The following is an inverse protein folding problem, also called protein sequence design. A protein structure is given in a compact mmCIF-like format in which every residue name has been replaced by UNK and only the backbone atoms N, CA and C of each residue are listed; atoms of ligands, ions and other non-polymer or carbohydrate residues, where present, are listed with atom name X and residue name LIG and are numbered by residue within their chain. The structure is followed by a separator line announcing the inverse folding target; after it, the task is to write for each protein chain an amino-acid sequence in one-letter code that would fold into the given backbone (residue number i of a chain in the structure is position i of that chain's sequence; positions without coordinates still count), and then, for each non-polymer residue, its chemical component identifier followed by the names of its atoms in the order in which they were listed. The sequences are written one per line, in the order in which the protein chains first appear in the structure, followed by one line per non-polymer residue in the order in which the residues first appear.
data_IF_443166333047
#
_entry.id   IF_443166333047
#
_cell.length_a   1.000
_cell.length_b   1.000
_cell.length_c   1.000
_cell.angle_alpha   90.00
_cell.angle_beta   90.00
_cell.angle_gamma   90.00
#
_symmetry.space_group_name_H-M   'P 1'
#
loop_
_entity.id
_entity.type
_entity.pdbx_description
1 polymer ?
#
# COMPACT_ATOMS: atom_id res chain seq x y z
N UNK A 1 3.79 -27.39 -9.47
CA UNK A 1 2.84 -26.05 -11.07
C UNK A 1 2.92 -24.47 -10.05
N UNK A 2 3.77 -23.43 -10.53
CA UNK A 2 3.84 -22.33 -10.29
C UNK A 2 2.90 -21.71 -10.08
N UNK A 3 2.06 -20.54 -9.35
CA UNK A 3 0.75 -20.17 -9.42
C UNK A 3 1.35 -18.92 -10.31
N UNK A 4 0.34 -18.68 -11.34
CA UNK A 4 0.54 -17.38 -12.28
C UNK A 4 0.60 -15.76 -11.29
N UNK A 5 1.24 -15.08 -11.44
CA UNK A 5 0.91 -13.65 -10.76
C UNK A 5 0.08 -13.12 -11.49
N UNK A 6 -0.49 -11.62 -10.87
CA UNK A 6 -1.72 -11.20 -11.12
C UNK A 6 -1.19 -10.29 -12.71
N UNK A 7 0.72 -9.87 -12.36
CA UNK A 7 0.72 -9.62 -14.19
C UNK A 7 0.95 -10.65 -15.09
N UNK A 8 1.07 -11.67 -15.03
CA UNK A 8 0.90 -12.76 -15.21
C UNK A 8 -0.59 -13.43 -16.53
N UNK A 9 -1.51 -13.31 -15.75
CA UNK A 9 -3.26 -13.03 -15.24
C UNK A 9 -3.59 -11.79 -16.42
N UNK A 10 -3.38 -10.88 -16.02
CA UNK A 10 -3.34 -9.06 -17.03
C UNK A 10 -2.83 -9.83 -18.38
N UNK A 11 -1.62 -10.04 -18.55
CA UNK A 11 -1.34 -10.08 -19.89
C UNK A 11 -2.18 -10.99 -20.84
N UNK A 12 -2.39 -12.43 -19.90
CA UNK A 12 -3.51 -13.58 -20.83
C UNK A 12 -4.88 -12.89 -20.79
N UNK A 13 -5.86 -12.12 -20.25
CA UNK A 13 -7.00 -11.20 -20.28
C UNK A 13 -6.73 -10.87 -21.28
N UNK A 14 -5.85 -9.40 -21.50
CA UNK A 14 -5.52 -8.80 -22.75
C UNK A 14 -5.59 -9.49 -23.91
N UNK A 15 -4.72 -10.52 -24.33
CA UNK A 15 -4.73 -11.24 -25.07
C UNK A 15 -6.20 -12.10 -25.32
N UNK A 16 -6.89 -11.96 -24.52
CA UNK A 16 -8.40 -13.12 -24.57
C UNK A 16 -8.99 -11.78 -25.14
N UNK A 17 -9.04 -10.78 -25.09
CA UNK A 17 -9.49 -9.21 -25.70
C UNK A 17 -9.00 -9.27 -26.69
N UNK A 18 -8.22 -9.44 -27.54
CA UNK A 18 -7.44 -9.50 -28.87
C UNK A 18 -8.01 -10.38 -29.20
N UNK A 19 -8.27 -11.35 -28.81
CA UNK A 19 -9.01 -13.08 -29.56
C UNK A 19 -10.68 -12.40 -29.95
N UNK A 20 -11.21 -11.68 -28.92
CA UNK A 20 -13.03 -11.24 -29.00
C UNK A 20 -12.75 -10.39 -30.29
N UNK A 21 -11.75 -9.10 -29.97
CA UNK A 21 -12.11 -8.70 -30.98
C UNK A 21 -11.24 -9.14 -32.36
N UNK A 22 -11.02 -9.71 -32.87
CA UNK A 22 -10.76 -10.64 -33.79
C UNK A 22 -11.75 -11.07 -34.26
N UNK A 23 -12.42 -12.28 -33.30
CA UNK A 23 -14.03 -13.09 -33.54
C UNK A 23 -14.62 -11.99 -33.95
N UNK A 24 -14.92 -10.69 -33.39
CA UNK A 24 -16.38 -9.83 -34.07
C UNK A 24 -15.72 -9.36 -35.18
N UNK A 25 -14.62 -9.57 -35.59
CA UNK A 25 -14.52 -8.83 -37.01
C UNK A 25 -15.00 -10.00 -38.14
N UNK A 26 -14.39 -10.96 -37.91
CA UNK A 26 -14.92 -12.43 -38.43
C UNK A 26 -16.25 -12.74 -38.40
N UNK A 27 -17.20 -11.61 -37.02
CA UNK A 27 -18.35 -12.09 -37.49
C UNK A 27 -19.42 -11.01 -38.58
N UNK A 28 -18.54 -9.65 -37.97
CA UNK A 28 -18.99 -8.83 -39.13
C UNK A 28 -19.22 -9.04 -40.77
N UNK A 29 -18.33 -9.83 -40.71
CA UNK A 29 -18.15 -10.05 -42.70
C UNK A 29 -18.46 -11.51 -42.99
N UNK A 30 -19.84 -12.10 -42.29
CA UNK A 30 -20.75 -12.94 -42.72
C UNK A 30 -21.86 -12.76 -42.82
N UNK A 31 -22.27 -13.03 -44.08
CA UNK A 31 -23.83 -12.67 -44.75
C UNK A 31 -24.96 -13.63 -44.28
N UNK A 32 -24.57 -14.73 -43.28
CA UNK A 32 -25.07 -15.54 -43.06
C UNK A 32 -25.80 -15.75 -41.53
N UNK A 33 -26.97 -15.70 -40.57
CA UNK A 33 -27.36 -14.87 -39.67
C UNK A 33 -27.33 -16.03 -38.52
N UNK A 34 -26.74 -17.35 -38.69
CA UNK A 34 -26.19 -18.35 -37.48
C UNK A 34 -25.20 -17.98 -37.01
N UNK A 35 -24.54 -17.70 -36.19
CA UNK A 35 -23.98 -17.72 -34.67
C UNK A 35 -24.44 -17.17 -33.69
N UNK A 36 -24.41 -18.08 -32.40
CA UNK A 36 -25.37 -17.92 -30.80
C UNK A 36 -24.20 -16.76 -30.52
N UNK A 37 -23.50 -15.80 -30.55
CA UNK A 37 -22.95 -14.70 -30.66
C UNK A 37 -22.76 -13.68 -31.45
N UNK A 38 -23.43 -12.35 -31.37
CA UNK A 38 -23.37 -11.00 -32.31
C UNK A 38 -22.12 -10.52 -31.70
N UNK A 39 -21.78 -10.21 -32.80
CA UNK A 39 -20.10 -9.09 -33.40
C UNK A 39 -20.27 -8.55 -32.42
N UNK A 40 -21.35 -8.06 -32.05
CA UNK A 40 -21.42 -6.74 -30.69
C UNK A 40 -21.30 -7.18 -29.10
N UNK A 41 -21.90 -8.32 -29.29
CA UNK A 41 -21.62 -9.05 -27.62
C UNK A 41 -19.64 -9.24 -27.68
N UNK A 42 -19.30 -9.90 -28.68
CA UNK A 42 -17.94 -10.13 -28.72
C UNK A 42 -17.00 -8.67 -28.36
N UNK A 43 -17.59 -7.84 -29.11
CA UNK A 43 -16.91 -6.18 -29.22
C UNK A 43 -17.22 -5.74 -27.56
N UNK A 44 -18.05 -5.72 -27.04
CA UNK A 44 -18.55 -5.63 -25.53
C UNK A 44 -17.71 -6.17 -24.58
N UNK A 45 -17.86 -7.43 -24.85
CA UNK A 45 -16.84 -8.48 -23.69
C UNK A 45 -15.20 -8.27 -23.77
N UNK A 46 -14.73 -7.62 -25.17
CA UNK A 46 -13.42 -7.24 -25.32
C UNK A 46 -13.37 -5.81 -24.87
N UNK A 47 -13.87 -5.24 -24.56
CA UNK A 47 -14.32 -3.64 -23.69
C UNK A 47 -14.24 -4.06 -22.27
N UNK A 48 -15.06 -4.46 -22.09
CA UNK A 48 -15.10 -4.57 -20.33
C UNK A 48 -13.46 -5.45 -20.10
N UNK A 49 -13.20 -6.71 -20.74
CA UNK A 49 -11.87 -7.53 -20.37
C UNK A 49 -10.58 -6.29 -20.36
N UNK A 50 -10.56 -5.29 -21.16
CA UNK A 50 -9.41 -4.41 -20.65
C UNK A 50 -9.98 -3.45 -19.94
N UNK A 51 -10.95 -3.30 -20.17
CA UNK A 51 -11.34 -1.73 -18.66
C UNK A 51 -11.02 -2.59 -17.17
N UNK A 52 -11.53 -4.10 -17.40
CA UNK A 52 -11.18 -5.16 -16.06
C UNK A 52 -9.43 -4.65 -15.73
N UNK A 53 -8.49 -5.42 -16.69
CA UNK A 53 -7.05 -5.45 -16.64
C UNK A 53 -6.22 -4.13 -16.36
N UNK A 54 -7.08 -2.83 -16.86
CA UNK A 54 -6.42 -1.22 -16.70
C UNK A 54 -6.98 -0.97 -15.05
N UNK A 55 -8.37 -0.91 -14.64
CA UNK A 55 -8.79 -1.08 -13.08
C UNK A 55 -7.56 -1.88 -12.40
N UNK A 56 -7.62 -3.28 -12.55
CA UNK A 56 -6.98 -3.70 -11.96
C UNK A 56 -5.17 -3.78 -11.84
N UNK A 57 -4.56 -3.66 -12.99
CA UNK A 57 -3.78 -2.67 -13.00
C UNK A 57 -3.17 -1.53 -12.22
N UNK A 58 -4.35 -0.31 -12.18
CA UNK A 58 -4.25 0.82 -11.33
C UNK A 58 -4.36 0.19 -9.65
N UNK A 59 -4.74 -1.26 -9.53
CA UNK A 59 -5.00 -1.45 -7.88
C UNK A 59 -3.85 -2.14 -7.32
N UNK A 60 -2.98 -3.06 -8.44
CA UNK A 60 -1.77 -3.65 -7.77
C UNK A 60 -0.63 -2.24 -7.96
N UNK A 61 -0.51 -1.56 -8.96
CA UNK A 61 0.32 -0.01 -8.44
C UNK A 61 -0.10 0.84 -7.40
N UNK A 62 -1.38 1.08 -6.99
CA UNK A 62 -1.66 1.80 -5.82
C UNK A 62 -1.29 0.96 -4.51
N UNK A 63 -1.50 -0.62 -4.56
CA UNK A 63 -1.18 -1.18 -3.28
C UNK A 63 0.39 -0.97 -3.03
N UNK A 64 1.27 -1.51 -4.15
CA UNK A 64 2.69 -1.31 -4.18
C UNK A 64 3.52 -0.07 -3.71
N UNK A 65 2.33 0.61 -4.30
CA UNK A 65 3.05 2.37 -3.62
C UNK A 65 2.68 2.50 -1.95
N UNK A 66 1.59 1.89 -1.71
CA UNK A 66 0.90 1.81 -0.52
C UNK A 66 2.20 0.73 0.69
N UNK A 67 2.43 0.27 0.00
CA UNK A 67 3.19 -1.00 0.74
C UNK A 67 4.50 -0.25 1.01
N UNK A 68 5.02 0.70 -0.05
CA UNK A 68 6.14 1.47 0.49
C UNK A 68 6.36 2.05 1.27
N UNK A 69 4.63 2.95 1.01
CA UNK A 69 5.18 4.16 2.15
C UNK A 69 4.67 3.96 3.56
N UNK A 70 4.03 2.22 3.74
CA UNK A 70 3.84 2.19 5.15
C UNK A 70 5.10 1.54 5.29
N UNK A 71 5.85 0.90 4.89
CA UNK A 71 7.24 0.56 5.34
C UNK A 71 8.29 1.35 5.87
N UNK A 72 8.26 2.83 4.78
CA UNK A 72 9.06 3.66 5.27
C UNK A 72 8.26 4.42 6.37
N UNK A 73 7.18 4.84 6.53
CA UNK A 73 6.70 5.58 7.68
C UNK A 73 6.97 4.54 9.31
N UNK A 74 7.29 3.51 9.01
CA UNK A 74 7.53 1.98 9.62
C UNK A 74 8.73 2.46 10.32
N UNK A 75 9.76 2.82 9.33
CA UNK A 75 11.52 2.60 9.82
C UNK A 75 11.58 4.40 10.41
N UNK A 76 10.91 5.63 9.54
CA UNK A 76 10.50 6.66 10.49
C UNK A 76 10.10 6.95 11.68
N UNK A 77 8.71 6.11 12.12
CA UNK A 77 8.66 5.97 13.25
C UNK A 77 9.34 5.12 14.35
N UNK A 78 10.25 3.96 13.98
CA UNK A 78 10.99 3.45 15.04
C UNK A 78 12.54 3.82 14.92
N UNK A 79 13.33 4.99 13.86
CA UNK A 79 13.82 5.69 14.12
C UNK A 79 13.88 7.05 15.29
N UNK A 80 12.21 7.89 15.78
CA UNK A 80 11.89 8.06 16.21
C UNK A 80 11.49 7.82 17.29
N UNK A 81 11.63 6.53 18.01
CA UNK A 81 11.13 5.67 19.23
C UNK A 81 12.46 5.75 19.88
N UNK A 82 13.91 5.30 19.03
CA UNK A 82 14.87 5.07 19.45
C UNK A 82 15.72 6.64 20.06
N UNK A 83 14.87 7.39 19.26
CA UNK A 83 15.93 9.32 19.63
C UNK A 83 15.08 9.17 20.88
N UNK A 84 13.52 9.20 21.33
CA UNK A 84 12.81 8.70 22.65
C UNK A 84 13.55 8.24 23.83
N UNK A 85 14.09 6.86 23.28
CA UNK A 85 14.71 5.81 24.31
C UNK A 85 15.44 6.78 24.74
N UNK A 86 16.48 6.77 23.74
CA UNK A 86 17.82 7.83 23.90
C UNK A 86 17.99 8.77 24.97
N UNK A 87 16.61 9.82 24.42
CA UNK A 87 16.75 10.94 25.28
C UNK A 87 16.23 10.66 26.59
N UNK A 88 15.10 10.23 26.77
CA UNK A 88 14.58 9.30 28.05
C UNK A 88 16.11 8.51 28.94
N UNK A 89 16.68 7.83 28.90
CA UNK A 89 17.76 6.85 29.31
C UNK A 89 18.76 7.83 29.62
N UNK A 90 18.87 8.63 28.93
CA UNK A 90 20.53 9.70 29.42
C UNK A 90 19.51 10.91 29.92
N UNK A 91 18.47 11.39 30.09
CA UNK A 91 17.87 12.28 31.18
C UNK A 91 17.92 11.53 32.57
N UNK A 92 17.04 10.44 32.01
CA UNK A 92 16.26 9.88 33.54
C UNK A 92 17.49 8.50 34.08
N UNK A 93 17.95 7.89 33.35
CA UNK A 93 18.89 6.84 34.05
C UNK A 93 18.67 5.58 33.51
N UNK A 94 16.89 5.76 33.07
CA UNK A 94 16.79 4.47 32.62
C UNK A 94 15.85 4.52 31.17
N UNK A 95 15.27 3.20 30.67
CA UNK A 95 14.87 3.39 29.67
C UNK A 95 13.30 3.48 30.07
N UNK A 96 12.61 4.18 29.00
CA UNK A 96 11.07 4.04 29.11
C UNK A 96 10.40 3.18 29.23
N UNK A 97 9.35 2.58 30.56
CA UNK A 97 8.53 1.35 30.25
C UNK A 97 7.07 1.86 29.59
N UNK A 98 7.23 1.63 28.16
CA UNK A 98 6.40 1.24 27.83
C UNK A 98 5.02 0.57 27.57
N UNK A 99 3.82 1.02 27.81
CA UNK A 99 2.38 0.81 28.22
C UNK A 99 1.29 0.87 27.14
N UNK A 100 0.16 0.37 27.34
CA UNK A 100 -1.21 1.17 26.81
C UNK A 100 -1.37 2.30 27.68
N UNK A 101 -1.04 2.43 28.69
CA UNK A 101 -1.63 3.94 29.30
C UNK A 101 -0.24 5.15 29.41
N UNK A 102 0.77 4.58 28.77
CA UNK A 102 2.05 5.38 29.04
C UNK A 102 2.53 5.43 27.59
N UNK A 103 2.78 6.55 26.83
CA UNK A 103 3.37 6.98 25.47
C UNK A 103 4.50 8.09 25.38
N UNK A 104 4.46 8.38 24.11
CA UNK A 104 5.36 9.21 23.98
C UNK A 104 5.48 10.96 24.73
N UNK A 105 4.11 11.25 24.76
CA UNK A 105 3.89 12.76 25.56
C UNK A 105 4.28 12.29 27.01
N UNK A 106 3.69 11.25 27.60
CA UNK A 106 4.49 11.35 29.01
C UNK A 106 6.06 10.84 29.62
N UNK A 107 6.70 10.44 28.19
CA UNK A 107 7.95 10.19 28.55
C UNK A 107 8.42 11.47 28.58
N UNK A 108 8.16 12.08 27.22
CA UNK A 108 8.47 13.99 26.93
C UNK A 108 8.32 14.94 28.32
N UNK A 109 7.39 14.47 28.70
CA UNK A 109 6.61 15.64 30.04
C UNK A 109 7.66 15.47 31.48
N UNK A 110 8.10 13.41 31.36
CA UNK A 110 8.95 13.23 32.49
C UNK A 110 9.88 13.72 31.65
N UNK A 111 11.14 13.74 30.68
CA UNK A 111 12.16 14.33 31.19
C UNK A 111 12.35 15.87 30.74
N UNK A 112 11.28 16.58 30.55
CA UNK A 112 11.27 17.94 30.83
C UNK A 112 10.74 18.26 32.31
N UNK A 113 10.16 17.57 32.95
CA UNK A 113 10.22 17.79 34.34
C UNK A 113 11.59 17.76 34.88
N UNK A 114 12.11 16.52 34.99
CA UNK A 114 13.15 16.41 35.16
C UNK A 114 14.32 17.56 35.37
N UNK A 115 14.60 17.31 33.90
CA UNK A 115 15.23 18.98 33.58
C UNK A 115 15.21 20.13 34.26
N UNK A 116 14.00 20.54 34.45
CA UNK A 116 13.67 21.48 34.97
C UNK A 116 13.98 21.65 37.11
N UNK A 117 13.46 20.28 37.25
CA UNK A 117 14.07 20.54 38.74
C UNK A 117 15.47 20.46 38.47
N UNK A 118 16.91 19.52 37.78
CA UNK A 118 17.77 19.75 38.30
C UNK A 118 18.74 21.15 37.72
N UNK A 119 17.96 21.86 36.94
CA UNK A 119 18.19 23.50 36.29
C UNK A 119 17.90 24.49 38.01
N UNK A 120 16.32 24.12 38.95
CA UNK A 120 16.31 24.40 39.57
C UNK A 120 17.31 24.60 40.95
N UNK A 121 17.53 23.00 41.28
CA UNK A 121 18.68 22.85 42.12
C UNK A 121 20.08 23.05 41.68
N UNK A 122 20.43 23.19 40.96
CA UNK A 122 21.61 24.07 40.41
C UNK A 122 21.63 25.71 40.76
N UNK A 123 20.32 26.52 40.68
CA UNK A 123 20.19 27.86 41.06
C UNK A 123 20.32 28.60 42.40
N UNK A 124 19.87 26.93 43.54
CA UNK A 124 19.65 27.23 44.89
C UNK A 124 20.92 26.77 46.04
N UNK A 125 22.03 26.40 45.01
CA UNK A 125 23.76 26.06 45.46
C UNK A 125 24.73 27.05 45.44
#
# INVERSE_FOLDING_TARGET
MTAKTIPDMLISCRKQSEHLRRLARLAQLREGGEILLSSDALLHSAVIIESLCAASEKAVQGIARLDRSETKLIEERDGLIQVVEELYQTVMGVPPEWSSAYGFTDAINDVAGHILELEGADNDS
#
